data_IF_871831313419
#
_entry.id   IF_871831313419
#
_cell.length_a   1.000
_cell.length_b   1.000
_cell.length_c   1.000
_cell.angle_alpha   90.00
_cell.angle_beta   90.00
_cell.angle_gamma   90.00
#
_symmetry.space_group_name_H-M   'P 1'
#
loop_
_entity.id
_entity.type
_entity.pdbx_description
1 polymer ?
#
# COMPACT_ATOMS: atom_id res chain seq x y z
N UNK A 1 -40.43 8.42 3.04
CA UNK A 1 -39.32 9.26 3.57
C UNK A 1 -38.02 9.81 3.05
N UNK A 2 -38.19 10.91 3.65
CA UNK A 2 -37.64 12.41 3.12
C UNK A 2 -35.80 11.77 3.25
N UNK A 3 -35.15 12.51 2.43
CA UNK A 3 -33.66 12.09 2.49
C UNK A 3 -33.01 13.03 3.35
N UNK A 4 -32.89 11.87 4.42
CA UNK A 4 -32.12 12.54 5.51
C UNK A 4 -30.49 12.06 4.94
N UNK A 5 -29.54 13.35 5.52
CA UNK A 5 -28.20 13.03 4.88
C UNK A 5 -27.50 11.38 5.93
N UNK A 6 -26.45 10.77 5.27
CA UNK A 6 -26.30 9.57 6.28
C UNK A 6 -26.70 8.39 6.02
N UNK A 7 -28.20 8.05 5.94
CA UNK A 7 -29.20 6.74 5.56
C UNK A 7 -28.32 6.16 4.53
N UNK A 8 -27.60 6.91 3.30
CA UNK A 8 -27.16 5.80 1.99
C UNK A 8 -28.42 5.68 0.84
N UNK A 9 -28.35 5.63 -0.01
CA UNK A 9 -29.25 5.64 -1.42
C UNK A 9 -28.86 4.03 -1.63
N UNK A 10 -27.52 3.72 -1.88
CA UNK A 10 -27.59 2.63 -2.43
C UNK A 10 -27.16 1.19 -1.23
N UNK A 11 -27.16 1.56 -0.02
CA UNK A 11 -27.19 0.45 1.28
C UNK A 11 -27.62 1.38 2.11
N UNK A 12 -28.85 1.09 2.85
CA UNK A 12 -29.36 2.14 4.13
C UNK A 12 -28.02 1.32 5.36
N UNK A 13 -27.95 2.51 5.94
CA UNK A 13 -27.21 2.17 7.45
C UNK A 13 -28.04 2.02 8.08
N UNK A 14 -28.02 1.05 9.27
CA UNK A 14 -28.68 0.37 10.24
C UNK A 14 -28.13 -0.25 11.61
N UNK A 15 -28.56 0.52 12.44
CA UNK A 15 -28.92 0.72 14.06
C UNK A 15 -28.63 -0.66 14.64
N UNK A 16 -27.31 -1.20 14.91
CA UNK A 16 -27.29 -2.34 15.12
C UNK A 16 -26.57 -2.07 16.48
N UNK A 17 -26.34 -3.18 17.62
CA UNK A 17 -26.20 -3.28 18.96
C UNK A 17 -24.83 -3.75 19.03
N UNK A 18 -23.97 -2.31 19.35
CA UNK A 18 -22.95 -3.37 19.91
C UNK A 18 -22.51 -4.44 20.51
N UNK A 19 -23.42 -5.21 20.89
CA UNK A 19 -23.20 -6.20 21.25
C UNK A 19 -23.44 -7.37 20.66
N UNK A 20 -24.08 -7.28 20.21
CA UNK A 20 -24.18 -7.86 17.90
C UNK A 20 -23.11 -7.72 17.48
N UNK A 21 -21.80 -7.09 17.94
CA UNK A 21 -20.86 -6.95 16.66
C UNK A 21 -19.49 -6.92 16.74
N UNK A 22 -18.94 -7.96 16.40
CA UNK A 22 -18.07 -8.68 16.61
C UNK A 22 -16.76 -7.91 15.93
N UNK A 23 -14.68 -8.39 16.18
CA UNK A 23 -14.26 -8.08 15.17
C UNK A 23 -14.01 -9.03 14.42
N UNK A 24 -13.46 -8.57 13.08
CA UNK A 24 -12.59 -9.91 11.98
C UNK A 24 -11.69 -10.22 12.97
N UNK A 25 -11.48 -11.28 13.48
CA UNK A 25 -10.43 -11.94 13.88
C UNK A 25 -9.23 -12.33 12.57
N UNK A 26 -9.51 -12.45 11.36
CA UNK A 26 -9.02 -12.52 9.94
C UNK A 26 -9.13 -11.38 9.63
N UNK A 27 -8.88 -10.27 10.19
CA UNK A 27 -8.69 -9.13 9.03
C UNK A 27 -7.25 -9.13 8.58
N UNK A 28 -6.83 -8.74 7.04
CA UNK A 28 -5.55 -8.69 6.46
C UNK A 28 -4.53 -7.93 6.53
N UNK A 29 -5.28 -6.39 7.67
CA UNK A 29 -4.35 -5.32 8.11
C UNK A 29 -3.90 -6.00 9.43
N UNK A 30 -4.56 -7.01 10.02
CA UNK A 30 -3.53 -7.51 11.40
C UNK A 30 -2.00 -8.20 10.92
N UNK A 31 -1.17 -8.23 11.91
CA UNK A 31 -0.24 -8.78 11.63
C UNK A 31 -0.79 -10.35 12.04
N UNK A 32 0.45 -11.25 11.11
CA UNK A 32 -0.14 -12.90 10.83
C UNK A 32 -0.08 -13.45 12.53
N UNK A 33 0.58 -13.16 13.54
CA UNK A 33 0.58 -13.51 15.26
C UNK A 33 -0.37 -13.15 15.50
N UNK A 34 -1.54 -12.18 15.39
CA UNK A 34 -2.65 -11.77 15.91
C UNK A 34 -3.62 -12.28 15.17
N UNK A 35 -3.44 -12.57 13.73
CA UNK A 35 -5.00 -13.58 13.21
C UNK A 35 -5.33 -14.58 13.77
N UNK A 36 -6.20 -14.47 13.89
CA UNK A 36 -7.51 -15.88 14.30
C UNK A 36 -7.22 -16.46 15.93
N UNK A 37 -6.52 -15.34 16.40
CA UNK A 37 -6.89 -15.03 17.86
C UNK A 37 -8.20 -14.46 18.59
N UNK A 38 -7.86 -14.19 19.93
CA UNK A 38 -9.83 -14.10 20.10
C UNK A 38 -9.79 -13.08 20.14
N UNK A 39 -10.90 -12.56 20.44
CA UNK A 39 -11.55 -10.42 20.10
C UNK A 39 -10.56 -10.41 21.57
N UNK A 40 -10.84 -10.70 22.19
CA UNK A 40 -9.70 -10.04 23.56
C UNK A 40 -8.59 -9.30 23.36
N UNK A 41 -7.90 -10.63 23.08
CA UNK A 41 -6.50 -10.29 22.26
C UNK A 41 -6.44 -9.50 21.05
N UNK A 42 -7.14 -9.54 20.63
CA UNK A 42 -7.42 -8.33 19.40
C UNK A 42 -7.46 -6.58 19.82
N UNK A 43 -8.30 -6.46 20.54
CA UNK A 43 -8.56 -5.38 21.40
C UNK A 43 -7.66 -4.94 22.30
N UNK A 44 -7.04 -6.00 22.95
CA UNK A 44 -5.65 -5.55 23.30
C UNK A 44 -4.54 -4.99 22.21
N UNK A 45 -4.56 -6.17 21.18
CA UNK A 45 -3.33 -5.35 20.35
C UNK A 45 -3.86 -4.10 19.63
N UNK A 46 -4.95 -3.83 19.23
CA UNK A 46 -5.41 -2.64 18.40
C UNK A 46 -5.04 -1.34 19.69
N UNK A 47 -5.65 -1.22 20.53
CA UNK A 47 -5.26 -1.05 21.38
C UNK A 47 -3.89 0.01 21.35
N UNK A 48 -3.15 -1.32 21.82
CA UNK A 48 -1.47 -0.66 22.10
C UNK A 48 -0.76 0.12 20.34
N UNK A 49 -1.34 -0.87 19.15
CA UNK A 49 -0.89 -0.62 18.29
C UNK A 49 -1.39 0.70 17.15
N UNK A 50 -2.60 1.19 17.34
CA UNK A 50 -3.23 1.84 16.68
C UNK A 50 -4.07 3.01 17.36
N UNK A 51 -3.05 3.39 18.33
CA UNK A 51 -3.28 4.58 19.36
C UNK A 51 -5.41 4.91 18.99
N UNK A 52 -5.56 4.27 20.52
CA UNK A 52 -7.26 4.60 20.12
C UNK A 52 -7.50 5.42 21.27
N UNK A 53 -7.01 5.86 21.89
CA UNK A 53 -6.73 7.32 22.60
C UNK A 53 -7.09 7.93 22.47
N UNK A 54 -7.01 8.85 20.81
CA UNK A 54 -7.57 9.71 20.43
C UNK A 54 -9.15 9.81 19.87
N UNK A 55 -9.21 8.52 19.40
CA UNK A 55 -10.86 7.70 19.29
C UNK A 55 -11.67 7.55 20.28
N UNK A 56 -11.29 7.62 21.18
CA UNK A 56 -11.66 7.06 22.73
C UNK A 56 -12.08 9.05 23.03
N UNK A 57 -11.20 9.42 23.44
CA UNK A 57 -11.32 11.18 23.52
C UNK A 57 -12.55 11.59 23.01
N UNK A 58 -12.40 11.89 21.34
CA UNK A 58 -13.79 12.30 20.30
C UNK A 58 -14.79 11.46 20.64
N UNK A 59 -14.84 10.11 20.86
CA UNK A 59 -16.20 9.31 21.35
C UNK A 59 -16.88 10.03 22.29
N UNK A 60 -16.02 10.02 23.57
CA UNK A 60 -16.54 10.09 24.92
C UNK A 60 -16.78 11.52 25.27
N UNK A 61 -16.76 12.57 24.03
CA UNK A 61 -17.12 14.11 23.66
C UNK A 61 -18.04 14.00 23.21
N UNK A 62 -18.13 13.51 21.80
CA UNK A 62 -18.95 13.77 20.47
C UNK A 62 -20.01 12.37 20.36
N UNK A 63 -19.94 11.45 21.16
CA UNK A 63 -20.82 10.12 20.18
C UNK A 63 -19.99 9.35 18.93
N UNK A 64 -20.84 9.09 18.56
CA UNK A 64 -20.40 8.00 17.65
C UNK A 64 -20.51 8.95 16.26
N UNK A 65 -19.93 8.76 15.45
CA UNK A 65 -19.29 10.00 13.72
C UNK A 65 -20.55 8.92 12.74
N UNK A 66 -21.75 9.13 12.46
CA UNK A 66 -22.72 8.44 11.18
C UNK A 66 -21.89 8.49 9.60
N UNK A 67 -20.79 9.72 9.89
CA UNK A 67 -20.63 9.55 8.30
C UNK A 67 -19.24 8.27 8.38
N UNK A 68 -18.49 7.89 9.37
CA UNK A 68 -18.38 7.21 9.61
C UNK A 68 -18.97 5.35 10.33
N UNK A 69 -19.62 5.33 9.46
CA UNK A 69 -20.38 4.02 9.49
C UNK A 69 -19.20 2.24 10.03
N UNK A 70 -19.73 1.71 10.71
CA UNK A 70 -19.35 0.05 10.71
C UNK A 70 -19.42 -0.23 9.70
N UNK A 71 -18.84 -1.64 8.74
CA UNK A 71 -18.94 -1.85 7.89
C UNK A 71 -19.11 -3.47 8.40
N UNK A 72 -20.10 -4.24 8.76
CA UNK A 72 -20.43 -5.67 9.06
C UNK A 72 -21.00 -6.71 7.64
N UNK A 73 -20.95 -8.00 8.27
CA UNK A 73 -21.24 -9.57 7.38
C UNK A 73 -21.86 -10.26 8.21
N UNK A 74 -23.18 -10.74 8.23
CA UNK A 74 -23.45 -11.81 9.04
C UNK A 74 -22.80 -12.50 9.16
N UNK A 75 -22.58 -13.32 11.31
CA UNK A 75 -21.94 -14.27 11.24
C UNK A 75 -22.16 -15.78 10.86
N UNK A 76 -23.50 -15.92 10.34
CA UNK A 76 -24.57 -17.33 9.90
C UNK A 76 -25.44 -16.53 8.82
N UNK A 77 -24.99 -16.33 7.64
CA UNK A 77 -25.81 -16.12 6.60
C UNK A 77 -26.58 -16.98 6.50
N UNK A 78 -28.08 -17.32 6.71
CA UNK A 78 -28.38 -18.59 5.82
C UNK A 78 -28.76 -19.18 4.71
N UNK A 79 -28.31 -20.18 4.19
CA UNK A 79 -27.99 -20.45 3.09
C UNK A 79 -28.92 -20.18 1.85
N UNK A 80 -30.57 -20.22 2.42
CA UNK A 80 -31.44 -19.11 1.54
C UNK A 80 -31.07 -18.17 0.63
N UNK A 81 -30.20 -17.39 1.89
CA UNK A 81 -29.62 -15.81 0.87
C UNK A 81 -28.19 -15.95 0.25
N UNK A 82 -27.53 -17.34 0.20
CA UNK A 82 -26.28 -17.62 -0.09
C UNK A 82 -26.71 -17.60 -1.66
N UNK A 83 -28.10 -18.11 -2.19
CA UNK A 83 -27.96 -18.18 -3.95
C UNK A 83 -28.41 -16.92 -4.42
N UNK A 84 -28.98 -15.76 -3.64
CA UNK A 84 -29.40 -14.70 -4.53
C UNK A 84 -28.67 -13.99 -4.60
N UNK A 85 -29.01 -13.24 -5.86
CA UNK A 85 -28.07 -12.11 -6.45
C UNK A 85 -28.02 -10.79 -5.45
N UNK A 86 -26.79 -10.22 -5.35
CA UNK A 86 -27.22 -9.03 -4.29
C UNK A 86 -27.86 -7.96 -4.43
N UNK A 87 -27.97 -7.64 -5.81
CA UNK A 87 -29.22 -6.56 -6.20
C UNK A 87 -30.54 -6.97 -5.80
N UNK A 88 -30.56 -8.49 -5.78
CA UNK A 88 -31.97 -8.89 -5.29
C UNK A 88 -32.42 -9.16 -3.87
N UNK A 89 -30.94 -9.23 -2.99
CA UNK A 89 -31.29 -9.52 -1.75
C UNK A 89 -31.61 -7.92 -1.24
N UNK A 90 -31.04 -6.68 -1.56
CA UNK A 90 -31.10 -5.47 -1.24
C UNK A 90 -33.49 -5.34 -1.02
N UNK A 91 -33.64 -6.31 -1.82
CA UNK A 91 -35.37 -5.87 -1.86
C UNK A 91 -36.16 -7.39 -1.05
N UNK A 92 -35.01 -8.20 -0.90
CA UNK A 92 -35.95 -9.47 -0.37
C UNK A 92 -36.26 -9.09 1.13
N UNK A 93 -37.54 -9.18 1.44
CA UNK A 93 -37.90 -8.85 2.63
C UNK A 93 -37.50 -9.86 3.95
N UNK A 94 -37.42 -10.88 3.59
CA UNK A 94 -36.72 -11.94 4.42
C UNK A 94 -35.58 -11.60 4.80
N UNK A 95 -34.89 -11.35 4.08
CA UNK A 95 -33.44 -11.13 4.15
C UNK A 95 -32.94 -9.70 5.27
N UNK A 96 -34.13 -8.44 4.85
CA UNK A 96 -34.50 -7.42 5.67
C UNK A 96 -34.62 -7.63 7.37
N UNK A 97 -35.79 -8.45 7.10
CA UNK A 97 -36.07 -9.13 8.18
C UNK A 97 -35.08 -9.88 9.34
N UNK A 98 -34.08 -10.79 8.31
CA UNK A 98 -33.30 -11.52 8.93
C UNK A 98 -32.07 -10.69 9.77
N UNK A 99 -31.86 -9.77 8.91
CA UNK A 99 -30.44 -8.44 9.15
C UNK A 99 -30.72 -7.46 10.16
N UNK A 100 -32.37 -7.14 10.38
CA UNK A 100 -32.57 -6.72 11.56
C UNK A 100 -33.23 -6.88 12.79
N UNK A 101 -33.08 -8.83 13.10
CA UNK A 101 -32.88 -9.22 13.86
C UNK A 101 -32.33 -8.93 14.93
N UNK A 102 -32.86 -8.47 16.26
CA UNK A 102 -31.98 -8.56 17.50
C UNK A 102 -31.31 -9.40 17.85
N UNK A 103 -31.17 -10.76 17.01
CA UNK A 103 -30.49 -11.66 17.72
C UNK A 103 -29.29 -12.25 16.31
N UNK A 104 -29.30 -11.39 15.34
CA UNK A 104 -28.64 -11.47 14.41
C UNK A 104 -27.30 -10.60 14.71
N UNK A 105 -26.07 -11.49 14.42
CA UNK A 105 -24.70 -11.04 15.04
C UNK A 105 -24.02 -11.10 13.77
N UNK A 106 -22.83 -10.15 13.79
CA UNK A 106 -22.00 -9.63 12.91
C UNK A 106 -20.69 -9.54 13.05
N UNK A 107 -19.85 -9.46 12.03
CA UNK A 107 -18.70 -9.42 12.00
C UNK A 107 -17.92 -8.17 11.01
N UNK A 108 -17.55 -7.36 11.98
CA UNK A 108 -16.96 -6.03 11.63
C UNK A 108 -15.54 -6.96 10.42
N UNK A 109 -16.32 -5.94 9.25
CA UNK A 109 -15.09 -6.43 8.51
C UNK A 109 -14.10 -4.90 8.34
N UNK A 110 -14.88 -3.98 8.34
CA UNK A 110 -14.34 -2.70 7.92
C UNK A 110 -14.84 -1.55 9.43
N UNK A 111 -13.73 -0.94 10.22
CA UNK A 111 -14.11 -0.23 11.52
C UNK A 111 -13.54 -0.62 12.76
N UNK A 112 -12.63 -1.91 12.63
CA UNK A 112 -12.09 -2.85 13.85
C UNK A 112 -11.62 -1.68 14.92
N UNK A 113 -11.03 -0.93 14.84
CA UNK A 113 -10.68 0.22 15.52
C UNK A 113 -11.93 1.00 16.36
N UNK A 114 -13.05 1.13 15.99
CA UNK A 114 -14.06 2.17 16.14
C UNK A 114 -14.35 0.84 17.36
N UNK A 115 -15.17 0.04 16.57
CA UNK A 115 -16.07 -0.82 17.26
C UNK A 115 -14.90 -1.09 18.67
N UNK A 116 -13.58 -1.44 18.63
CA UNK A 116 -12.88 -1.63 19.42
C UNK A 116 -12.81 -0.52 20.68
N UNK A 117 -12.82 0.85 20.14
CA UNK A 117 -12.90 1.68 21.05
C UNK A 117 -14.13 1.74 22.15
N UNK A 118 -15.20 1.70 21.16
CA UNK A 118 -16.70 1.38 21.46
C UNK A 118 -16.76 0.46 22.69
N UNK A 119 -16.45 -0.73 22.39
CA UNK A 119 -16.09 -1.70 23.65
C UNK A 119 -15.54 -1.50 25.00
N UNK A 120 -14.34 -1.06 24.35
CA UNK A 120 -13.54 -0.53 25.48
C UNK A 120 -14.13 0.65 26.12
N UNK A 121 -14.57 1.67 25.88
CA UNK A 121 -15.61 3.09 26.19
C UNK A 121 -16.85 2.24 27.36
N UNK A 122 -17.47 1.63 26.48
CA UNK A 122 -18.49 0.94 27.13
C UNK A 122 -18.22 -0.25 28.41
N UNK A 123 -16.81 -0.77 28.32
CA UNK A 123 -16.67 -1.70 29.59
C UNK A 123 -15.27 -0.80 30.67
N UNK A 124 -15.15 0.08 30.70
CA UNK A 124 -14.22 0.88 31.43
C UNK A 124 -13.08 0.70 31.40
N UNK A 125 -12.49 0.15 29.81
CA UNK A 125 -11.60 -0.01 29.37
C UNK A 125 -10.98 0.86 29.28
N UNK A 126 -11.08 2.65 29.22
CA UNK A 126 -10.20 3.75 29.21
C UNK A 126 -10.08 4.17 30.53
N UNK A 127 -9.37 4.51 31.60
CA UNK A 127 -9.37 4.78 32.82
C UNK A 127 -9.50 6.74 32.52
N UNK A 128 -8.91 7.05 31.54
CA UNK A 128 -8.67 8.47 31.67
C UNK A 128 -10.32 8.92 30.41
N UNK A 129 -11.24 8.29 30.24
CA UNK A 129 -12.31 8.42 29.81
C UNK A 129 -13.69 7.97 30.41
N UNK A 130 -13.51 7.99 31.44
CA UNK A 130 -14.95 7.45 32.16
C UNK A 130 -16.33 8.28 32.23
N UNK A 131 -16.07 9.79 31.98
CA UNK A 131 -17.11 10.54 32.49
C UNK A 131 -18.00 11.01 31.08
N UNK A 132 -18.39 10.02 30.49
CA UNK A 132 -19.31 10.34 29.22
C UNK A 132 -20.75 10.82 29.71
N UNK A 133 -21.28 11.24 29.01
CA UNK A 133 -22.69 11.43 29.71
C UNK A 133 -23.37 10.48 29.35
N UNK A 134 -25.03 10.29 29.90
CA UNK A 134 -25.81 9.40 29.36
C UNK A 134 -25.98 9.07 28.21
N UNK A 135 -26.43 10.33 27.67
CA UNK A 135 -27.05 10.39 25.98
C UNK A 135 -25.42 9.64 25.23
N UNK A 136 -24.45 9.66 25.52
CA UNK A 136 -23.48 9.36 24.96
C UNK A 136 -22.97 8.19 24.47
N UNK A 137 -23.00 7.17 26.05
CA UNK A 137 -23.40 5.82 26.55
C UNK A 137 -24.41 5.16 25.79
N UNK A 138 -25.15 5.88 25.54
CA UNK A 138 -26.65 5.27 24.75
C UNK A 138 -26.20 5.38 23.50
N UNK A 139 -25.99 6.45 22.93
CA UNK A 139 -25.30 6.73 21.34
C UNK A 139 -24.64 6.09 20.97
N UNK A 140 -23.44 4.89 21.97
CA UNK A 140 -22.14 4.15 21.60
C UNK A 140 -22.86 3.02 21.59
N UNK A 141 -24.11 2.93 22.76
CA UNK A 141 -24.65 1.72 22.67
C UNK A 141 -25.27 0.87 20.95
N UNK A 142 -25.46 1.77 20.25
CA UNK A 142 -26.24 1.30 18.90
C UNK A 142 -25.48 1.74 17.81
N UNK A 143 -24.87 1.52 17.33
CA UNK A 143 -23.55 1.98 16.20
C UNK A 143 -24.78 1.59 14.32
N UNK A 144 -24.08 2.46 13.94
CA UNK A 144 -24.47 2.63 12.41
C UNK A 144 -23.96 1.50 11.68
N UNK A 145 -24.24 0.88 10.91
CA UNK A 145 -23.90 -0.12 10.33
C UNK A 145 -24.18 -0.22 8.65
N UNK A 146 -23.31 -0.85 7.90
CA UNK A 146 -23.67 -0.89 6.53
C UNK A 146 -23.54 -2.57 6.56
N UNK A 147 -24.38 -3.05 6.43
CA UNK A 147 -24.15 -4.82 6.24
C UNK A 147 -24.10 -5.51 4.41
N UNK A 148 -23.36 -6.14 4.07
CA UNK A 148 -23.21 -6.56 3.11
C UNK A 148 -23.39 -8.46 3.67
N UNK A 149 -23.73 -8.92 2.43
CA UNK A 149 -24.13 -10.60 2.50
C UNK A 149 -23.19 -11.33 3.18
N UNK A 150 -21.88 -10.48 2.28
CA UNK A 150 -20.38 -11.83 2.67
C UNK A 150 -18.99 -10.82 2.59
N UNK A 151 -17.80 -11.35 2.65
CA UNK A 151 -16.91 -10.62 2.64
C UNK A 151 -16.90 -10.43 0.77
N UNK A 152 -16.84 -11.06 -0.14
CA UNK A 152 -16.25 -11.17 -1.24
C UNK A 152 -17.29 -9.50 -1.80
N UNK A 153 -18.55 -9.34 -1.73
CA UNK A 153 -19.13 -8.01 -1.87
C UNK A 153 -18.56 -6.76 -1.32
N UNK A 154 -18.35 -7.03 0.10
CA UNK A 154 -17.03 -5.91 0.98
C UNK A 154 -15.82 -5.68 -0.09
N UNK A 155 -15.07 -6.56 -0.35
CA UNK A 155 -13.56 -6.12 -1.21
C UNK A 155 -14.08 -5.11 -2.28
N UNK A 156 -15.15 -5.30 -2.87
CA UNK A 156 -15.58 -4.39 -4.17
C UNK A 156 -15.68 -2.94 -3.06
N UNK A 157 -16.40 -2.84 -2.22
CA UNK A 157 -16.55 -1.75 -1.16
C UNK A 157 -14.90 -1.37 -0.96
N UNK A 158 -13.89 -2.10 -0.56
CA UNK A 158 -12.95 -1.71 -0.19
C UNK A 158 -11.73 -1.06 -1.12
N UNK A 159 -11.98 -2.08 -2.22
CA UNK A 159 -11.32 -1.36 -3.37
C UNK A 159 -11.38 0.19 -3.65
N UNK A 160 -12.52 0.60 -3.62
CA UNK A 160 -13.04 1.86 -3.79
C UNK A 160 -12.79 2.85 -2.90
N UNK A 161 -13.36 2.64 -1.53
CA UNK A 161 -13.19 3.19 -0.10
C UNK A 161 -11.77 3.29 0.60
N UNK A 162 -10.86 2.44 -0.04
CA UNK A 162 -9.33 2.66 0.67
C UNK A 162 -8.25 3.11 0.19
N UNK A 163 -8.50 3.48 -1.51
CA UNK A 163 -7.57 3.75 -2.17
C UNK A 163 -7.54 5.21 -2.34
N UNK A 164 -8.65 5.94 -2.17
CA UNK A 164 -8.42 6.92 -1.37
C UNK A 164 -9.05 7.30 0.18
N UNK A 165 -8.92 8.38 0.57
CA UNK A 165 -8.14 8.58 1.95
C UNK A 165 -8.87 8.66 3.22
N UNK A 166 -8.67 7.40 3.85
CA UNK A 166 -8.88 7.81 5.76
C UNK A 166 -7.75 6.97 6.16
N UNK A 167 -6.77 6.63 6.46
CA UNK A 167 -5.23 6.55 6.66
C UNK A 167 -4.87 5.31 5.57
N UNK A 168 -3.92 5.62 5.04
CA UNK A 168 -3.07 4.70 3.88
C UNK A 168 -2.67 3.47 3.86
N UNK A 169 -2.85 2.51 3.78
CA UNK A 169 -2.72 1.28 3.57
C UNK A 169 -1.44 1.50 4.19
N UNK A 170 -0.63 0.28 4.33
CA UNK A 170 1.26 0.28 4.26
C UNK A 170 1.23 -0.24 2.96
N UNK A 171 2.74 0.15 2.48
CA UNK A 171 2.95 -0.31 0.66
C UNK A 171 2.64 -2.39 0.53
N UNK A 172 3.02 -3.20 1.90
CA UNK A 172 3.00 -4.43 2.15
C UNK A 172 1.59 -4.57 2.39
N UNK A 173 0.56 -3.93 3.10
CA UNK A 173 -0.54 -4.83 3.12
C UNK A 173 -1.22 -3.95 2.06
N UNK A 174 -1.60 -3.00 1.49
CA UNK A 174 -1.78 -3.16 0.31
C UNK A 174 -1.36 -3.93 -1.09
N UNK A 175 -0.51 -4.86 -0.66
CA UNK A 175 0.18 -5.50 -1.91
C UNK A 175 -0.68 -6.93 -1.46
N UNK A 176 -0.58 -7.38 -0.12
CA UNK A 176 -1.41 -8.79 0.54
C UNK A 176 -2.83 -8.78 -0.15
N UNK A 177 -3.55 -7.85 -0.06
CA UNK A 177 -4.37 -7.61 -0.13
C UNK A 177 -4.62 -7.99 -1.77
N UNK A 178 -4.16 -6.99 -3.01
CA UNK A 178 -4.17 -7.45 -4.29
C UNK A 178 -3.69 -8.87 -4.36
N UNK A 179 -3.08 -9.11 -3.90
CA UNK A 179 -2.85 -10.64 -3.87
C UNK A 179 -3.75 -11.88 -3.44
N UNK A 180 -4.39 -11.50 -2.17
CA UNK A 180 -5.70 -12.38 -1.87
C UNK A 180 -6.79 -11.94 -3.14
N UNK A 181 -6.71 -10.82 -3.69
CA UNK A 181 -8.02 -11.19 -4.65
C UNK A 181 -7.57 -11.60 -6.12
N UNK A 182 -6.46 -11.83 -6.10
CA UNK A 182 -5.89 -12.70 -7.75
C UNK A 182 -6.13 -14.20 -7.17
N UNK A 183 -5.45 -14.81 -5.84
CA UNK A 183 -4.82 -16.19 -5.41
C UNK A 183 -5.98 -16.58 -4.98
N UNK A 184 -6.83 -16.27 -3.97
CA UNK A 184 -8.13 -16.87 -3.11
C UNK A 184 -9.43 -16.50 -3.73
N UNK A 185 -9.51 -15.31 -4.63
CA UNK A 185 -10.97 -15.21 -5.49
C UNK A 185 -10.94 -15.34 -6.37
N UNK A 186 -9.77 -15.65 -7.13
CA UNK A 186 -9.60 -16.01 -8.87
C UNK A 186 -9.66 -14.47 -9.63
N UNK A 187 -9.46 -13.49 -9.19
CA UNK A 187 -9.89 -12.22 -10.28
C UNK A 187 -8.48 -11.90 -10.77
N UNK A 188 -8.99 -12.00 -12.12
CA UNK A 188 -7.65 -11.07 -12.96
C UNK A 188 -6.87 -9.68 -12.68
N UNK A 189 -5.65 -9.75 -12.57
CA UNK A 189 -4.80 -8.72 -12.33
C UNK A 189 -5.38 -7.27 -12.68
N UNK A 190 -6.00 -7.57 -13.99
CA UNK A 190 -7.11 -6.65 -15.44
C UNK A 190 -7.72 -5.66 -14.75
N UNK A 191 -8.95 -6.95 -14.07
CA UNK A 191 -9.56 -6.64 -13.54
C UNK A 191 -9.78 -6.04 -11.79
N UNK A 192 -8.44 -6.39 -11.14
CA UNK A 192 -8.35 -6.09 -10.10
C UNK A 192 -7.79 -4.05 -10.27
N UNK A 193 -6.85 -3.75 -11.39
CA UNK A 193 -7.01 -2.59 -12.01
C UNK A 193 -7.97 -2.15 -12.20
N UNK A 194 -9.20 -2.23 -12.75
CA UNK A 194 -9.74 -1.64 -13.04
C UNK A 194 -10.81 -1.02 -11.79
N UNK A 195 -11.06 -2.45 -10.67
CA UNK A 195 -12.26 -1.95 -9.38
C UNK A 195 -11.11 -1.32 -8.87
N UNK A 196 -9.73 -0.93 -8.86
CA UNK A 196 -9.57 -0.22 -7.97
C UNK A 196 -9.18 1.26 -8.27
N UNK A 197 -9.43 1.69 -10.26
CA UNK A 197 -9.38 2.60 -10.49
C UNK A 197 -7.60 3.01 -10.86
N UNK A 198 -6.81 1.72 -11.07
CA UNK A 198 -5.54 2.21 -11.27
C UNK A 198 -4.97 2.14 -12.43
N UNK A 199 -4.40 3.15 -13.49
CA UNK A 199 -4.07 3.34 -14.89
C UNK A 199 -2.57 3.46 -15.32
N UNK A 200 -1.81 2.93 -13.90
CA UNK A 200 -0.48 3.74 -13.78
C UNK A 200 0.40 1.82 -13.63
N UNK A 201 0.07 0.69 -14.04
CA UNK A 201 0.43 -0.32 -13.71
C UNK A 201 0.85 -0.40 -12.25
N UNK A 202 0.53 0.09 -11.45
CA UNK A 202 0.82 0.15 -9.62
C UNK A 202 0.53 -0.91 -9.35
N UNK A 203 -1.06 -1.66 -9.55
CA UNK A 203 -1.10 -3.11 -9.05
C UNK A 203 0.01 -4.22 -9.61
N UNK A 204 -0.04 -4.31 -10.84
CA UNK A 204 1.01 -5.06 -11.17
C UNK A 204 2.70 -5.03 -10.95
N UNK A 205 3.24 -4.36 -10.44
CA UNK A 205 4.14 -3.74 -9.72
C UNK A 205 4.23 -4.19 -7.92
N UNK A 206 2.94 -4.11 -7.39
CA UNK A 206 2.95 -4.24 -6.05
C UNK A 206 2.71 -5.33 -5.98
N UNK A 207 1.94 -6.24 -7.01
CA UNK A 207 1.59 -8.05 -6.84
C UNK A 207 2.70 -8.31 -7.33
N UNK A 208 3.36 -8.48 -8.08
CA UNK A 208 4.80 -8.94 -8.24
C UNK A 208 5.80 -8.86 -7.22
N UNK A 209 5.89 -7.42 -6.90
CA UNK A 209 7.12 -7.56 -5.70
C UNK A 209 6.65 -8.07 -4.27
N UNK A 210 4.82 -8.62 -4.01
CA UNK A 210 4.41 -9.32 -3.23
C UNK A 210 5.17 -10.63 -3.57
N UNK A 211 4.91 -11.24 -4.64
CA UNK A 211 4.86 -12.58 -4.95
C UNK A 211 6.77 -12.79 -5.44
N UNK A 212 7.56 -11.76 -5.03
CA UNK A 212 8.69 -11.82 -5.23
C UNK A 212 9.37 -12.56 -3.18
N UNK A 213 8.55 -12.02 -2.77
CA UNK A 213 9.20 -12.06 -1.41
C UNK A 213 8.66 -13.18 -0.85
N UNK A 214 7.13 -13.63 -1.28
CA UNK A 214 6.66 -15.18 -0.81
C UNK A 214 7.53 -16.56 -1.67
N UNK A 215 8.22 -16.03 -3.15
CA UNK A 215 9.12 -16.98 -3.71
C UNK A 215 10.36 -17.34 -2.74
N UNK A 216 10.80 -16.06 -2.27
CA UNK A 216 11.78 -16.44 -1.23
C UNK A 216 11.96 -16.93 0.07
N UNK A 217 10.53 -16.79 0.76
CA UNK A 217 9.55 -17.55 1.41
C UNK A 217 9.79 -19.13 1.52
N UNK A 218 9.49 -19.61 0.56
CA UNK A 218 9.04 -20.50 0.01
C UNK A 218 10.17 -21.48 -0.83
N UNK A 219 11.12 -20.87 -1.41
CA UNK A 219 12.31 -21.67 -2.10
C UNK A 219 13.72 -21.50 -1.63
N UNK A 220 13.58 -20.86 -0.24
CA UNK A 220 14.81 -20.49 0.63
C UNK A 220 14.37 -20.51 1.88
N UNK A 221 13.37 -20.48 2.78
CA UNK A 221 12.98 -20.14 3.89
C UNK A 221 13.31 -18.80 4.48
N UNK A 222 13.38 -18.31 3.61
CA UNK A 222 14.22 -16.58 3.64
C UNK A 222 13.33 -16.00 5.13
N UNK A 223 13.96 -14.93 5.77
CA UNK A 223 12.93 -14.14 6.85
C UNK A 223 12.76 -13.24 5.84
N UNK A 224 11.85 -12.91 5.78
CA UNK A 224 10.80 -11.52 5.42
C UNK A 224 10.50 -10.51 6.06
N UNK A 225 10.79 -10.34 7.31
CA UNK A 225 10.36 -9.15 8.50
C UNK A 225 11.10 -7.61 7.76
N UNK A 226 12.05 -7.87 7.26
CA UNK A 226 13.13 -6.83 6.90
C UNK A 226 12.22 -6.16 5.45
N UNK A 227 12.13 -7.58 4.76
CA UNK A 227 11.17 -6.92 3.30
C UNK A 227 10.12 -6.32 3.36
N UNK A 228 9.49 -7.39 4.72
CA UNK A 228 7.71 -6.56 4.82
C UNK A 228 7.66 -5.22 5.13
N UNK A 229 8.75 -5.18 6.45
CA UNK A 229 8.80 -3.77 6.86
C UNK A 229 9.24 -2.91 5.66
N UNK A 230 10.15 -2.75 4.74
CA UNK A 230 10.79 -2.13 3.62
C UNK A 230 10.42 -2.28 2.45
N UNK A 231 8.82 -2.55 2.54
CA UNK A 231 8.56 -3.05 1.31
C UNK A 231 8.37 -2.50 0.18
N UNK A 232 8.50 -0.87 0.29
CA UNK A 232 8.89 -0.20 -0.64
C UNK A 232 10.43 0.11 -1.53
N UNK A 233 11.54 -0.56 -0.77
CA UNK A 233 12.55 -0.66 -1.51
C UNK A 233 12.47 -1.84 -2.73
N UNK A 234 11.77 -2.78 -2.12
CA UNK A 234 11.25 -4.18 -3.15
C UNK A 234 10.55 -3.68 -4.71
N UNK A 235 9.88 -2.35 -4.55
CA UNK A 235 9.17 -1.96 -4.97
C UNK A 235 9.58 -0.90 -5.88
N UNK A 236 10.96 -0.34 -5.78
CA UNK A 236 11.23 0.75 -5.99
C UNK A 236 12.44 0.27 -6.71
N UNK A 237 12.97 -1.29 -6.58
CA UNK A 237 14.15 -1.98 -7.24
C UNK A 237 13.50 -2.43 -8.39
N UNK A 238 12.27 -3.17 -8.49
CA UNK A 238 11.47 -3.87 -9.26
C UNK A 238 10.88 -2.97 -10.60
N UNK A 239 11.10 -1.74 -9.95
CA UNK A 239 10.53 -0.47 -10.77
C UNK A 239 11.47 -0.02 -11.58
N UNK A 240 13.15 -0.42 -11.46
CA UNK A 240 14.74 -0.26 -12.50
C UNK A 240 14.15 -1.27 -13.68
N UNK A 241 14.22 -0.62 -14.92
CA UNK A 241 14.68 -1.87 -15.55
C UNK A 241 15.90 -2.97 -15.54
N UNK A 242 16.92 -2.26 -15.31
CA UNK A 242 18.33 -2.89 -15.15
C UNK A 242 18.26 -3.89 -13.84
N UNK A 243 17.51 -3.63 -12.71
CA UNK A 243 17.23 -4.59 -11.56
C UNK A 243 16.57 -6.04 -12.12
N UNK A 244 15.09 -5.71 -12.93
CA UNK A 244 14.52 -6.11 -13.82
C UNK A 244 14.85 -7.51 -14.88
N UNK A 245 15.53 -7.06 -15.71
CA UNK A 245 16.71 -7.56 -16.52
C UNK A 245 17.40 -8.36 -16.08
N UNK A 246 18.04 -8.33 -14.60
CA UNK A 246 19.29 -8.54 -13.82
C UNK A 246 18.06 -10.38 -13.52
N UNK A 247 17.61 -9.57 -12.81
CA UNK A 247 16.24 -11.06 -12.42
C UNK A 247 15.34 -11.77 -13.08
N UNK A 248 15.76 -11.04 -14.61
CA UNK A 248 14.16 -11.86 -15.78
C UNK A 248 13.35 -11.11 -15.55
N UNK A 249 12.80 -10.61 -14.98
CA UNK A 249 11.69 -10.17 -15.07
C UNK A 249 11.30 -8.60 -16.70
N UNK A 250 10.25 -9.71 -17.03
CA UNK A 250 9.44 -8.75 -18.61
C UNK A 250 9.61 -7.20 -18.34
N UNK A 251 10.33 -6.31 -19.47
CA UNK A 251 10.26 -5.15 -19.20
C UNK A 251 9.11 -4.26 -19.08
N UNK A 252 8.42 -4.95 -19.75
CA UNK A 252 6.49 -4.01 -19.62
C UNK A 252 5.85 -4.98 -18.37
N UNK A 253 4.88 -4.29 -17.49
CA UNK A 253 4.65 -5.30 -16.71
C UNK A 253 3.18 -5.53 -16.68
N UNK A 254 2.99 -5.42 -17.99
CA UNK A 254 1.88 -6.17 -19.22
C UNK A 254 2.03 -8.06 -19.36
N UNK A 255 3.64 -7.81 -19.66
CA UNK A 255 4.09 -9.20 -20.25
C UNK A 255 4.46 -9.96 -18.80
N UNK A 256 4.31 -9.45 -17.68
CA UNK A 256 4.26 -10.51 -16.60
C UNK A 256 3.26 -11.31 -16.00
N UNK A 257 3.79 -12.96 -15.99
CA UNK A 257 3.17 -13.75 -15.85
C UNK A 257 2.73 -13.73 -14.79
N UNK A 258 1.05 -13.40 -14.23
CA UNK A 258 0.88 -13.88 -12.20
C UNK A 258 1.56 -15.19 -11.94
N UNK A 259 0.93 -16.44 -12.87
CA UNK A 259 1.54 -17.92 -12.63
C UNK A 259 3.25 -18.47 -12.59
N UNK A 260 4.09 -17.17 -13.57
CA UNK A 260 5.03 -18.05 -13.48
C UNK A 260 6.48 -16.24 -13.93
N UNK A 261 5.75 -15.61 -12.20
CA UNK A 261 6.84 -14.53 -12.15
C UNK A 261 8.58 -14.49 -12.19
N UNK A 262 9.54 -15.53 -11.99
CA UNK A 262 10.68 -15.61 -11.63
C UNK A 262 10.77 -17.50 -12.32
N UNK A 263 12.08 -17.41 -12.86
CA UNK A 263 12.51 -19.06 -13.45
C UNK A 263 13.08 -19.30 -12.58
N UNK A 264 13.56 -20.97 -12.25
CA UNK A 264 14.20 -21.29 -11.26
C UNK A 264 16.17 -20.87 -11.72
N UNK A 265 16.35 -20.63 -12.64
CA UNK A 265 17.68 -20.22 -13.22
C UNK A 265 17.78 -18.65 -12.61
N UNK A 266 16.89 -18.23 -12.61
CA UNK A 266 16.96 -16.76 -11.46
C UNK A 266 16.56 -16.37 -10.25
N UNK A 267 15.85 -17.52 -9.80
CA UNK A 267 16.46 -17.14 -8.50
C UNK A 267 17.19 -16.52 -7.08
N UNK A 268 18.54 -17.68 -7.89
CA UNK A 268 20.05 -17.49 -7.30
C UNK A 268 19.94 -15.84 -7.83
N UNK A 269 20.01 -15.10 -8.70
CA UNK A 269 19.64 -13.58 -8.83
C UNK A 269 18.62 -12.96 -8.24
N UNK A 270 17.88 -13.47 -8.34
CA UNK A 270 16.73 -12.22 -7.36
C UNK A 270 17.06 -12.42 -5.73
N UNK A 271 18.20 -13.70 -4.94
CA UNK A 271 18.59 -14.46 -3.86
C UNK A 271 19.32 -12.87 -3.39
N UNK A 272 20.34 -12.91 -4.34
CA UNK A 272 21.10 -11.61 -4.19
C UNK A 272 20.96 -10.29 -4.36
N UNK A 273 19.73 -9.98 -5.32
CA UNK A 273 18.94 -8.59 -5.27
C UNK A 273 18.10 -8.40 -3.54
N UNK A 274 17.91 -9.51 -2.70
CA UNK A 274 17.34 -9.41 -2.04
C UNK A 274 18.42 -9.32 -0.87
N UNK A 275 19.60 -9.88 -0.75
CA UNK A 275 20.56 -9.90 -0.13
C UNK A 275 21.31 -8.32 0.12
N UNK A 276 21.71 -7.85 -1.26
CA UNK A 276 21.73 -6.47 -1.46
C UNK A 276 21.03 -5.26 -0.65
N UNK A 277 19.25 -5.25 -0.61
CA UNK A 277 18.62 -4.25 -0.21
C UNK A 277 18.42 -4.63 1.19
N UNK A 278 18.27 -6.40 1.65
CA UNK A 278 18.10 -6.38 3.05
C UNK A 278 19.04 -6.97 3.58
N UNK A 279 19.94 -7.32 3.41
CA UNK A 279 20.94 -8.51 3.90
C UNK A 279 20.69 -10.05 3.86
N UNK A 280 21.38 -10.65 4.73
CA UNK A 280 21.17 -11.86 4.91
C UNK A 280 21.71 -12.41 6.39
N UNK A 281 21.44 -11.77 7.25
CA UNK A 281 22.17 -11.85 8.20
C UNK A 281 24.01 -12.50 8.09
N UNK A 282 24.56 -12.70 7.16
CA UNK A 282 25.63 -13.21 7.20
C UNK A 282 26.03 -11.70 6.25
N UNK A 283 26.00 -11.31 5.47
CA UNK A 283 26.45 -10.20 4.75
C UNK A 283 25.34 -8.81 4.96
N UNK A 284 25.54 -7.80 5.84
CA UNK A 284 24.97 -6.23 5.42
C UNK A 284 24.71 -6.03 4.55
N UNK A 285 23.31 -5.49 4.17
CA UNK A 285 23.08 -4.67 3.18
C UNK A 285 23.95 -3.76 2.34
N UNK A 286 24.35 -3.59 1.34
CA UNK A 286 24.16 -2.40 0.53
C UNK A 286 24.06 -1.10 0.39
N UNK A 287 22.58 -1.49 0.53
CA UNK A 287 21.63 -0.14 0.32
C UNK A 287 21.31 -0.34 1.73
N UNK A 288 22.11 1.36 1.81
CA UNK A 288 21.88 2.13 3.07
C UNK A 288 19.94 3.12 3.05
N UNK A 289 20.08 3.78 1.79
CA UNK A 289 18.88 4.52 1.59
C UNK A 289 18.08 4.13 0.43
N UNK A 290 17.19 4.87 -0.01
CA UNK A 290 16.01 3.84 -1.21
C UNK A 290 16.77 4.86 -2.34
N UNK A 291 17.75 5.94 -2.48
CA UNK A 291 18.24 6.36 -3.78
C UNK A 291 18.94 5.46 -4.04
N UNK A 292 19.92 4.75 -3.39
CA UNK A 292 21.38 3.45 -3.23
C UNK A 292 20.40 3.37 -4.62
N UNK A 293 19.09 2.45 -4.95
CA UNK A 293 18.38 1.36 -5.24
C UNK A 293 18.44 1.71 -6.83
N UNK A 294 18.40 3.20 -7.16
CA UNK A 294 18.45 4.19 -8.37
C UNK A 294 19.63 4.42 -8.81
N UNK A 295 20.29 5.07 -7.90
CA UNK A 295 21.39 5.87 -8.32
C UNK A 295 23.10 5.21 -8.27
N UNK A 296 23.01 3.94 -7.99
CA UNK A 296 24.07 2.95 -7.78
C UNK A 296 23.70 1.44 -8.40
N UNK A 297 23.20 0.89 -7.59
CA UNK A 297 22.50 -0.38 -7.77
C UNK A 297 22.12 -0.46 -9.53
N UNK A 298 21.00 0.42 -9.76
CA UNK A 298 20.53 0.26 -11.16
C UNK A 298 21.41 0.46 -12.17
N UNK A 299 22.56 1.56 -12.03
CA UNK A 299 23.47 1.55 -12.88
C UNK A 299 24.79 0.49 -13.41
N UNK A 300 24.97 0.01 -11.74
CA UNK A 300 25.94 -1.12 -11.69
C UNK A 300 25.40 -2.12 -12.07
N UNK A 301 24.04 -2.54 -12.38
CA UNK A 301 23.51 -3.74 -13.21
C UNK A 301 23.14 -3.48 -14.38
N UNK A 302 23.81 -2.55 -15.07
CA UNK A 302 23.76 -2.77 -16.50
C UNK A 302 24.97 -2.76 -16.92
N UNK A 303 26.06 -3.16 -16.00
CA UNK A 303 27.46 -2.59 -16.77
C UNK A 303 28.17 -4.56 -16.17
N UNK A 304 28.65 -5.51 -16.95
CA UNK A 304 28.75 -7.27 -16.31
C UNK A 304 29.94 -7.14 -15.41
N UNK A 305 30.94 -6.21 -15.69
CA UNK A 305 31.98 -6.03 -14.92
C UNK A 305 31.99 -5.70 -13.50
N UNK A 306 30.75 -4.70 -13.72
CA UNK A 306 31.14 -4.02 -11.79
C UNK A 306 29.82 -5.03 -11.47
N UNK A 307 29.07 -5.30 -11.94
CA UNK A 307 27.99 -6.28 -11.56
C UNK A 307 28.78 -7.57 -11.08
N UNK A 308 29.32 -8.21 -11.93
CA UNK A 308 30.58 -9.48 -11.43
C UNK A 308 31.22 -8.71 -9.91
N UNK A 309 31.68 -7.81 -9.65
CA UNK A 309 32.22 -6.73 -8.76
C UNK A 309 31.26 -7.37 -7.56
N UNK A 310 30.23 -6.90 -7.53
CA UNK A 310 29.38 -6.55 -6.64
C UNK A 310 28.88 -8.15 -6.49
N UNK A 311 29.01 -9.00 -7.25
CA UNK A 311 28.28 -10.18 -6.70
C UNK A 311 29.35 -10.87 -5.89
N UNK A 312 30.59 -10.92 -5.96
CA UNK A 312 31.46 -11.24 -5.59
C UNK A 312 32.01 -10.62 -4.17
N UNK A 313 31.94 -9.29 -4.25
CA UNK A 313 32.48 -8.44 -3.01
C UNK A 313 31.60 -7.56 -2.11
N UNK A 314 30.24 -7.99 -2.84
CA UNK A 314 29.19 -6.95 -1.99
C UNK A 314 30.02 -5.87 -1.54
N UNK A 315 30.20 -5.21 -2.60
CA UNK A 315 30.50 -3.49 -2.30
C UNK A 315 29.76 -2.99 -3.25
N UNK A 316 29.16 -2.30 -3.22
CA UNK A 316 28.05 -1.16 -4.02
C UNK A 316 29.15 -0.13 -4.79
N UNK A 317 29.89 0.60 -3.21
CA UNK A 317 30.18 1.03 -3.95
C UNK A 317 31.80 1.34 -5.29
N UNK A 318 32.40 0.17 -4.24
CA UNK A 318 33.22 -0.07 -5.64
C UNK A 318 32.94 -0.82 -6.96
N UNK A 319 31.55 -1.14 -6.90
CA UNK A 319 30.69 -1.62 -7.76
C UNK A 319 30.96 -0.39 -8.78
N UNK A 320 30.10 0.87 -7.96
CA UNK A 320 29.70 1.80 -8.81
C UNK A 320 31.03 2.99 -9.49
N UNK A 321 31.92 2.63 -8.71
CA UNK A 321 33.24 3.31 -9.82
C UNK A 321 33.41 2.83 -10.78
N UNK A 322 33.47 1.35 -10.75
CA UNK A 322 33.67 0.67 -11.87
C UNK A 322 32.89 0.03 -12.93
N UNK A 323 31.40 1.08 -12.58
CA UNK A 323 30.56 1.26 -13.68
C UNK A 323 30.64 2.66 -14.44
N UNK A 324 30.66 2.96 -15.62
CA UNK A 324 30.53 4.38 -16.00
C UNK A 324 29.22 5.66 -15.67
N UNK A 325 29.36 5.15 -13.85
CA UNK A 325 28.30 5.48 -13.72
C UNK A 325 28.20 7.35 -13.01
N UNK A 326 29.43 7.81 -13.17
CA UNK A 326 29.73 9.33 -13.44
C UNK A 326 29.77 9.96 -14.55
N UNK A 327 30.06 9.09 -15.72
CA UNK A 327 30.18 9.87 -17.36
C UNK A 327 28.77 9.61 -17.55
N UNK A 328 27.99 8.77 -17.26
CA UNK A 328 26.32 8.58 -17.21
C UNK A 328 25.48 9.78 -17.02
N UNK A 329 25.72 9.96 -15.76
CA UNK A 329 25.35 10.80 -14.84
C UNK A 329 25.65 12.45 -15.62
N UNK A 330 26.89 12.76 -16.04
CA UNK A 330 27.38 13.62 -16.61
C UNK A 330 26.40 13.85 -17.85
N UNK A 331 27.04 12.71 -19.23
CA UNK A 331 25.82 12.97 -20.07
C UNK A 331 24.80 13.61 -19.77
N UNK A 332 23.52 12.38 -19.16
CA UNK A 332 22.58 12.96 -18.77
C UNK A 332 22.27 14.29 -18.32
N UNK A 333 22.77 14.67 -17.94
CA UNK A 333 23.23 16.20 -17.28
C UNK A 333 23.68 17.25 -18.08
N UNK A 334 24.32 17.02 -18.84
CA UNK A 334 24.17 17.74 -20.55
C UNK A 334 22.87 17.75 -21.19
N UNK A 335 22.73 16.71 -21.68
CA UNK A 335 21.26 16.37 -22.57
C UNK A 335 20.48 17.09 -22.01
N UNK A 336 20.24 17.07 -20.36
CA UNK A 336 18.85 18.01 -20.38
C UNK A 336 19.08 19.25 -20.01
N UNK A 337 20.23 19.66 -20.00
CA UNK A 337 20.66 21.00 -20.08
C UNK A 337 20.47 21.55 -21.83
N UNK A 338 20.93 21.04 -22.59
CA UNK A 338 20.49 20.83 -24.18
C UNK A 338 19.21 21.25 -24.05
N UNK A 339 18.21 20.20 -23.92
CA UNK A 339 16.94 19.94 -24.42
C UNK A 339 15.88 21.36 -23.53
N UNK A 340 16.56 21.83 -21.83
CA UNK A 340 15.24 22.67 -21.54
C UNK A 340 16.46 24.24 -22.25
N UNK A 341 17.79 24.26 -22.83
CA UNK A 341 17.93 25.77 -23.35
C UNK A 341 17.54 25.44 -24.55
N UNK A 342 17.02 24.85 -25.30
CA UNK A 342 16.77 24.90 -26.27
C UNK A 342 14.98 25.17 -26.29
N UNK A 343 14.20 24.70 -25.24
CA UNK A 343 12.83 25.31 -25.04
C UNK A 343 13.09 26.68 -24.47
N UNK A 344 13.89 26.82 -23.72
CA UNK A 344 13.74 28.33 -23.17
C UNK A 344 14.20 29.08 -25.07
N UNK A 345 15.01 29.13 -25.88
CA UNK A 345 15.18 29.38 -27.16
C UNK A 345 13.81 29.62 -27.91
N UNK A 346 13.11 28.49 -27.80
CA UNK A 346 11.87 28.95 -28.77
C UNK A 346 11.08 29.92 -28.23
N UNK A 347 11.09 29.87 -26.93
CA UNK A 347 9.62 31.01 -25.73
C UNK A 347 10.66 32.42 -26.14
N UNK A 348 11.61 32.00 -26.25
CA UNK A 348 12.81 33.60 -26.34
C UNK A 348 12.26 34.53 -27.81
N UNK A 349 12.24 33.38 -29.02
CA UNK A 349 12.34 33.73 -30.13
C UNK A 349 10.72 34.16 -29.97
N UNK A 350 9.97 33.83 -29.72
CA UNK A 350 8.20 33.95 -29.66
C UNK A 350 8.34 34.87 -29.23
N UNK A 351 8.41 35.51 -27.83
CA UNK A 351 8.08 36.37 -26.93
C UNK A 351 9.20 37.26 -26.37
N UNK A 352 10.39 37.08 -26.87
CA UNK A 352 11.43 38.38 -25.78
C UNK A 352 11.93 37.71 -24.66
N UNK A 353 12.99 38.28 -24.44
CA UNK A 353 13.76 37.78 -22.92
C UNK A 353 13.22 38.53 -21.83
N UNK A 354 12.77 38.49 -20.46
CA UNK A 354 12.15 39.21 -19.78
C UNK A 354 13.54 39.55 -18.69
N UNK A 355 13.51 40.64 -17.63
CA UNK A 355 14.27 40.65 -17.01
C UNK A 355 14.84 39.98 -16.54
N UNK A 356 14.18 39.40 -15.67
CA UNK A 356 14.09 37.81 -15.01
C UNK A 356 14.94 36.59 -15.70
N UNK A 357 14.44 36.83 -16.66
CA UNK A 357 15.13 35.79 -17.84
C UNK A 357 16.65 36.32 -18.29
N UNK A 358 16.95 37.45 -18.33
CA UNK A 358 18.19 37.75 -18.15
C UNK A 358 19.02 37.65 -17.31
N UNK A 359 18.41 37.97 -15.85
CA UNK A 359 19.66 37.00 -15.10
C UNK A 359 19.45 35.63 -14.98
N UNK A 360 19.03 35.07 -15.35
CA UNK A 360 18.90 33.63 -15.24
C UNK A 360 20.45 32.96 -16.41
N UNK A 361 19.79 33.19 -17.77
CA UNK A 361 20.81 33.60 -18.75
C UNK A 361 22.25 33.85 -18.21
N UNK A 362 22.27 34.98 -17.63
CA UNK A 362 23.35 35.45 -17.01
C UNK A 362 24.08 34.36 -15.94
N UNK A 363 23.32 33.93 -15.27
CA UNK A 363 23.85 32.80 -14.03
C UNK A 363 24.49 31.47 -15.27
N UNK A 364 23.63 31.02 -15.85
CA UNK A 364 24.24 29.73 -17.22
C UNK A 364 25.42 29.93 -17.68
N UNK A 365 25.38 31.52 -18.33
CA UNK A 365 26.62 31.80 -18.56
C UNK A 365 28.09 31.58 -17.76
N UNK A 366 27.85 32.07 -16.56
CA UNK A 366 29.08 31.87 -15.50
C UNK A 366 29.18 30.69 -15.35
N UNK A 367 28.14 29.58 -15.21
CA UNK A 367 28.03 28.08 -14.60
C UNK A 367 28.97 27.59 -15.88
N UNK A 368 28.65 27.85 -16.76
CA UNK A 368 29.34 27.18 -18.50
C UNK A 368 30.88 28.00 -18.52
N UNK A 369 31.05 28.95 -18.06
CA UNK A 369 32.62 29.49 -18.01
C UNK A 369 33.35 28.37 -16.76
N UNK A 370 32.64 28.19 -15.80
CA UNK A 370 33.20 27.66 -14.73
C UNK A 370 33.37 26.02 -15.17
N UNK A 371 32.77 25.51 -15.93
CA UNK A 371 32.94 24.08 -16.09
C UNK A 371 33.98 24.42 -17.21
N UNK A 372 33.92 25.42 -18.13
CA UNK A 372 35.23 25.22 -19.21
C UNK A 372 36.28 25.63 -19.00
N UNK A 373 36.52 26.15 -17.18
CA UNK A 373 37.67 26.66 -16.80
C UNK A 373 38.10 24.95 -16.10
N UNK A 374 37.50 24.31 -15.56
CA UNK A 374 37.68 23.15 -14.60
C UNK A 374 38.13 22.17 -15.50
N UNK A 375 37.56 22.27 -16.92
CA UNK A 375 38.33 21.14 -18.28
C UNK A 375 39.79 21.72 -18.72
N UNK A 376 40.00 23.02 -18.67
CA UNK A 376 41.32 23.26 -18.83
C UNK A 376 42.71 23.26 -18.01
N UNK A 377 42.19 22.69 -16.82
CA UNK A 377 43.08 22.10 -15.40
C UNK A 377 43.24 20.62 -16.03
N UNK A 378 42.80 20.13 -16.67
CA UNK A 378 43.00 18.47 -17.43
C UNK A 378 44.19 18.28 -18.62
N UNK A 379 44.91 19.65 -18.83
CA UNK A 379 45.59 19.44 -20.26
C UNK A 379 47.11 19.83 -19.54
#
# INVERSE_FOLDING_TARGET
MSDFPGIGRKRPQLNVSYKNLFLDTNNPRLPSKIQGKSEADLIKYIKKAYYLEELAQSMSVNGYLDEEPLVAIPNKLPKKFEAIAENELKHNQDYLNFITNDTTTFTVVEGNRRLSTVKLLLSGGFQNYTSSSQAIREDLEILPVIIYPNKDSVLTYLGVRHINPVRKWGAYEKARYIAQMIEQHGISIDEVQKRIGDTSNSARKTYTSYRLIEIMEDEYSYDSQDSKENFSFLMLATGQGSIKRYIGLPEKWNDIDPNKIITKENLKKLKRVFRWIYGDGDKLSVITESRDITNKLSPVLNFEEATKYLEEYNDLEGAYDRSDGDDLLLNKYFANAIKYLDKAFLLIVDNGITDEGRVYFSKIRKRIKSIKNSLRNED
#
